data_IF_863861429063
#
_entry.id   IF_863861429063
#
_cell.length_a   1.000
_cell.length_b   1.000
_cell.length_c   1.000
_cell.angle_alpha   90.00
_cell.angle_beta   90.00
_cell.angle_gamma   90.00
#
_symmetry.space_group_name_H-M   'P 1'
#
loop_
_entity.id
_entity.type
_entity.pdbx_description
1 polymer ?
#
# COMPACT_ATOMS: atom_id res chain seq x y z
N UNK A 1 2.78 -0.55 5.17
CA UNK A 1 3.86 -1.39 6.01
C UNK A 1 5.24 -1.47 5.61
N UNK A 2 4.85 -1.27 4.31
CA UNK A 2 6.34 -1.05 3.66
C UNK A 2 8.07 -0.64 4.11
N UNK A 3 7.88 0.70 4.51
CA UNK A 3 8.25 1.24 5.85
C UNK A 3 8.97 0.79 7.37
N UNK A 4 7.95 0.20 7.77
CA UNK A 4 7.67 -0.36 8.89
C UNK A 4 8.25 -2.11 9.04
N UNK A 5 8.33 -2.34 7.84
CA UNK A 5 9.15 -3.67 7.39
C UNK A 5 10.89 -3.44 6.91
N UNK A 6 11.07 -2.20 5.95
CA UNK A 6 12.30 -1.94 6.25
C UNK A 6 13.15 -1.39 7.41
N UNK A 7 12.47 -0.92 8.34
CA UNK A 7 12.90 -0.57 9.66
C UNK A 7 13.44 -1.54 11.12
N UNK A 8 11.94 -2.62 10.87
CA UNK A 8 12.30 -3.83 11.21
C UNK A 8 13.46 -4.50 10.91
N UNK A 9 13.80 -4.55 9.90
CA UNK A 9 14.85 -5.31 9.10
C UNK A 9 15.72 -5.37 8.74
N UNK A 10 15.84 -3.33 8.61
CA UNK A 10 17.53 -3.12 7.95
C UNK A 10 17.78 -2.26 9.25
N UNK A 11 16.89 -1.12 10.50
CA UNK A 11 17.07 -0.44 10.81
C UNK A 11 17.45 1.38 10.16
N UNK A 12 18.54 1.72 11.36
CA UNK A 12 18.80 2.97 10.76
C UNK A 12 20.52 3.16 10.74
N UNK A 13 21.39 1.86 10.59
CA UNK A 13 22.30 1.75 10.66
C UNK A 13 22.86 1.97 8.95
N UNK A 14 22.60 1.02 8.16
CA UNK A 14 22.93 1.22 7.20
C UNK A 14 21.57 2.20 5.75
N UNK A 15 21.86 3.57 5.87
CA UNK A 15 20.79 4.35 5.23
C UNK A 15 20.50 3.88 4.13
N UNK A 16 21.20 3.70 3.18
CA UNK A 16 21.39 3.78 1.78
C UNK A 16 20.17 2.69 1.37
N UNK A 17 21.03 1.25 2.11
CA UNK A 17 19.84 -0.12 2.11
C UNK A 17 18.46 0.16 2.47
N UNK A 18 18.47 0.67 3.81
CA UNK A 18 17.16 0.78 4.16
C UNK A 18 16.13 2.02 3.09
N UNK A 19 16.89 2.90 2.79
CA UNK A 19 15.80 3.62 1.33
C UNK A 19 16.12 2.66 0.25
N UNK A 20 16.67 1.95 0.05
CA UNK A 20 16.40 1.22 -1.75
C UNK A 20 15.50 0.05 -0.99
N UNK A 21 15.35 -0.58 0.00
CA UNK A 21 14.76 -1.56 0.33
C UNK A 21 13.56 -0.77 0.31
N UNK A 22 13.10 0.18 1.04
CA UNK A 22 11.67 0.65 1.36
C UNK A 22 10.87 1.11 0.11
N UNK A 23 12.11 1.99 -0.59
CA UNK A 23 11.53 1.94 -1.86
C UNK A 23 10.86 0.99 -2.84
N UNK A 24 11.88 -0.25 -2.71
CA UNK A 24 11.60 -1.19 -3.84
C UNK A 24 10.47 -1.73 -3.17
N UNK A 25 10.16 -2.05 -1.85
CA UNK A 25 9.01 -2.56 -1.09
C UNK A 25 7.74 -1.76 -1.54
N UNK A 26 7.52 -0.10 -1.45
CA UNK A 26 6.61 0.58 -1.98
C UNK A 26 6.22 0.54 -3.66
N UNK A 27 7.27 0.25 -4.33
CA UNK A 27 6.99 0.11 -5.94
C UNK A 27 6.33 -1.01 -6.09
N UNK A 28 6.92 -2.13 -5.43
CA UNK A 28 6.38 -3.79 -5.41
C UNK A 28 4.92 -3.97 -5.02
N UNK A 29 4.19 -2.41 -4.01
CA UNK A 29 3.12 -2.81 -3.78
C UNK A 29 2.30 -1.95 -4.93
N UNK A 30 2.66 -1.51 -5.41
CA UNK A 30 1.67 -0.25 -6.39
C UNK A 30 1.01 -1.32 -7.72
N UNK A 31 1.47 -2.13 -8.12
CA UNK A 31 0.53 -2.96 -8.65
C UNK A 31 -0.43 -3.60 -7.97
N UNK A 32 -0.72 -4.08 -6.57
CA UNK A 32 -1.75 -4.32 -6.10
C UNK A 32 -2.98 -3.50 -5.74
N UNK A 33 -2.40 -2.77 -5.34
CA UNK A 33 -2.47 -0.97 -5.11
C UNK A 33 -3.74 -0.60 -5.98
N UNK A 34 -3.24 -0.77 -6.92
CA UNK A 34 -3.89 -0.15 -8.25
C UNK A 34 -5.24 -1.01 -8.91
N UNK A 35 -5.31 -2.34 -8.30
CA UNK A 35 -5.77 -3.48 -8.65
C UNK A 35 -7.32 -2.83 -7.70
N UNK A 36 -6.89 -3.10 -6.40
CA UNK A 36 -7.66 -2.77 -5.27
C UNK A 36 -8.40 -1.29 -5.56
N UNK A 37 -7.39 -0.62 -6.20
CA UNK A 37 -8.46 1.10 -6.06
C UNK A 37 -9.72 0.53 -6.89
N UNK A 38 -9.17 0.26 -8.21
CA UNK A 38 -10.33 -0.48 -8.77
C UNK A 38 -11.32 -0.73 -8.59
N UNK A 39 -10.95 -2.40 -8.08
CA UNK A 39 -11.61 -2.92 -7.45
C UNK A 39 -13.17 -2.64 -6.64
N UNK A 40 -12.19 -1.67 -5.42
CA UNK A 40 -13.05 -0.88 -4.72
C UNK A 40 -13.74 0.10 -5.31
N UNK A 41 -13.90 0.77 -5.96
CA UNK A 41 -14.60 1.54 -6.42
C UNK A 41 -15.78 1.02 -7.66
N UNK A 42 -15.34 -0.32 -7.96
CA UNK A 42 -16.60 -1.05 -9.09
C UNK A 42 -17.49 -1.52 -7.99
N UNK A 43 -17.07 -2.02 -7.01
CA UNK A 43 -18.03 -2.94 -5.68
C UNK A 43 -18.15 -2.40 -4.65
N UNK A 44 -17.34 -1.85 -3.88
CA UNK A 44 -17.69 -1.37 -2.45
C UNK A 44 -18.52 -0.23 -2.29
N UNK A 45 -17.64 0.83 -3.41
CA UNK A 45 -18.23 2.32 -3.50
C UNK A 45 -19.79 2.22 -3.94
N UNK A 46 -20.42 1.42 -5.13
CA UNK A 46 -21.86 1.15 -5.05
C UNK A 46 -22.44 0.98 -3.75
N UNK A 47 -22.20 0.09 -3.30
CA UNK A 47 -22.86 -0.65 -2.21
C UNK A 47 -23.06 0.55 -1.09
N UNK A 48 -22.27 1.15 -0.47
CA UNK A 48 -22.15 2.38 0.45
C UNK A 48 -23.35 3.37 -0.27
N UNK A 49 -22.63 4.09 -0.99
CA UNK A 49 -23.59 4.45 -1.65
C UNK A 49 -24.93 4.03 -2.19
N UNK A 50 -25.60 3.14 -2.06
CA UNK A 50 -26.84 2.62 -2.18
C UNK A 50 -27.21 2.52 -0.58
N UNK A 51 -26.47 2.03 0.37
CA UNK A 51 -26.91 2.15 1.38
C UNK A 51 -26.92 3.27 2.58
N UNK A 52 -26.26 4.27 2.19
CA UNK A 52 -26.81 6.00 2.46
C UNK A 52 -27.58 6.57 2.01
N UNK A 53 -28.18 5.80 1.01
CA UNK A 53 -29.50 6.36 0.20
C UNK A 53 -30.67 6.07 0.64
N UNK A 54 -30.31 4.78 1.57
CA UNK A 54 -31.66 4.24 2.52
C UNK A 54 -32.02 4.91 3.81
#
# INVERSE_FOLDING_TARGET
MAFATAMNNIGFDDKELFMDAWFNGLIGALPVALVLMITVNMTIKPKVEKFLKS
#
